data_IF_007759539881
#
_entry.id   IF_007759539881
#
_cell.length_a   1.000
_cell.length_b   1.000
_cell.length_c   1.000
_cell.angle_alpha   90.00
_cell.angle_beta   90.00
_cell.angle_gamma   90.00
#
_symmetry.space_group_name_H-M   'P 1'
#
loop_
_entity.id
_entity.type
_entity.pdbx_description
1 polymer ?
#
# COMPACT_ATOMS: atom_id res chain seq x y z
N UNK A 1 -21.34 -12.64 -18.15
CA UNK A 1 -20.10 -13.22 -18.16
C UNK A 1 -18.66 -12.83 -18.15
N UNK A 2 -17.80 -12.12 -18.40
CA UNK A 2 -16.64 -11.59 -17.32
C UNK A 2 -16.81 -11.11 -16.35
N UNK A 3 -17.89 -10.40 -15.56
CA UNK A 3 -18.49 -10.42 -14.01
C UNK A 3 -17.58 -11.95 -13.32
N UNK A 4 -18.18 -12.98 -13.69
CA UNK A 4 -18.48 -13.95 -13.08
C UNK A 4 -16.62 -14.96 -13.02
N UNK A 5 -16.07 -14.67 -14.15
CA UNK A 5 -14.66 -14.88 -14.46
C UNK A 5 -14.02 -14.64 -13.42
N UNK A 6 -13.91 -13.18 -12.93
CA UNK A 6 -13.18 -12.21 -12.01
C UNK A 6 -13.40 -12.60 -10.42
N UNK A 7 -14.74 -12.85 -10.07
CA UNK A 7 -15.46 -13.41 -9.51
C UNK A 7 -14.82 -14.70 -8.74
N UNK A 8 -14.52 -16.19 -9.95
CA UNK A 8 -13.82 -17.21 -9.41
C UNK A 8 -12.93 -16.88 -9.23
N UNK A 9 -11.61 -16.09 -10.56
CA UNK A 9 -10.69 -15.58 -9.96
C UNK A 9 -9.98 -15.46 -8.88
N UNK A 10 -11.22 -14.54 -7.93
CA UNK A 10 -10.97 -14.12 -6.77
C UNK A 10 -10.94 -15.11 -5.80
N UNK A 11 -11.88 -15.95 -5.68
CA UNK A 11 -12.28 -17.09 -5.08
C UNK A 11 -10.98 -18.62 -5.20
N UNK A 12 -10.49 -18.29 -6.39
CA UNK A 12 -9.35 -19.71 -6.28
C UNK A 12 -7.89 -18.76 -5.73
N UNK A 13 -8.37 -17.43 -5.71
CA UNK A 13 -6.59 -16.68 -5.14
C UNK A 13 -6.92 -17.20 -3.20
N UNK A 14 -8.24 -16.90 -3.07
CA UNK A 14 -8.67 -16.36 -1.85
C UNK A 14 -8.12 -17.65 -1.19
N UNK A 15 -9.07 -18.68 -1.83
CA UNK A 15 -8.68 -20.13 -1.07
C UNK A 15 -7.36 -21.01 -1.19
N UNK A 16 -6.19 -20.01 -2.07
CA UNK A 16 -5.16 -20.36 -2.45
C UNK A 16 -4.35 -20.18 -1.42
N UNK A 17 -4.65 -18.68 -0.73
CA UNK A 17 -4.00 -17.93 0.31
C UNK A 17 -4.09 -18.62 1.35
N UNK A 18 -5.68 -19.08 1.92
CA UNK A 18 -6.20 -19.46 2.92
C UNK A 18 -5.66 -20.81 3.33
N UNK A 19 -5.53 -22.10 2.22
CA UNK A 19 -5.29 -23.01 2.33
C UNK A 19 -3.17 -23.43 2.39
N UNK A 20 -3.09 -22.12 1.91
CA UNK A 20 -1.56 -22.63 1.56
C UNK A 20 -1.76 -23.72 -0.20
N UNK A 21 -2.58 -24.15 -0.33
CA UNK A 21 -2.34 -24.80 -1.55
C UNK A 21 -2.51 -24.54 -3.42
N UNK A 22 -1.37 -24.65 -4.22
CA UNK A 22 -1.97 -24.06 -5.30
C UNK A 22 -1.17 -22.72 -5.33
N UNK A 23 -0.17 -22.20 -4.10
CA UNK A 23 0.16 -21.06 -3.60
C UNK A 23 1.35 -20.23 -5.29
N UNK A 24 1.86 -20.97 -6.30
CA UNK A 24 2.45 -21.35 -7.07
C UNK A 24 1.24 -20.82 -8.43
N UNK A 25 0.79 -21.50 -8.52
CA UNK A 25 -0.41 -20.95 -9.45
C UNK A 25 -1.27 -19.89 -9.61
N UNK A 26 -1.71 -19.23 -8.26
CA UNK A 26 -2.18 -18.38 -7.37
C UNK A 26 -1.10 -17.05 -7.71
N UNK A 27 0.19 -17.36 -7.48
CA UNK A 27 1.12 -16.30 -7.37
C UNK A 27 1.24 -15.48 -9.18
N UNK A 28 1.36 -16.52 -9.88
CA UNK A 28 1.23 -15.87 -11.28
C UNK A 28 -0.34 -15.78 -12.45
N UNK A 29 -1.52 -16.62 -11.40
CA UNK A 29 -2.73 -15.84 -12.01
C UNK A 29 -2.85 -14.70 -11.55
N UNK A 30 -2.31 -14.34 -10.00
CA UNK A 30 -2.36 -13.05 -9.30
C UNK A 30 -1.87 -12.26 -10.11
N UNK A 31 -0.52 -12.37 -10.08
CA UNK A 31 0.20 -11.46 -10.75
C UNK A 31 0.15 -11.13 -12.35
N UNK A 32 -0.44 -12.26 -13.43
CA UNK A 32 -1.31 -11.56 -14.52
C UNK A 32 -2.34 -10.63 -14.38
N UNK A 33 -2.96 -11.40 -13.11
CA UNK A 33 -4.49 -10.23 -13.13
C UNK A 33 -4.31 -9.27 -12.89
N UNK A 34 -3.24 -8.48 -11.79
CA UNK A 34 -3.04 -7.42 -11.29
C UNK A 34 -2.31 -6.85 -12.21
N UNK A 35 -1.43 -7.29 -13.73
CA UNK A 35 -0.85 -6.31 -14.45
C UNK A 35 -2.18 -5.80 -15.40
N UNK A 36 -2.55 -7.10 -15.72
CA UNK A 36 -3.93 -6.46 -16.60
C UNK A 36 -4.91 -5.45 -16.10
N UNK A 37 -5.34 -5.47 -14.59
CA UNK A 37 -6.21 -4.34 -13.90
C UNK A 37 -5.13 -3.41 -14.23
N UNK A 38 -3.81 -3.25 -13.80
CA UNK A 38 -3.31 -1.82 -13.73
C UNK A 38 -3.06 -1.16 -14.94
N UNK A 39 -2.50 -2.12 -16.08
CA UNK A 39 -2.47 -1.55 -17.30
C UNK A 39 -3.44 -1.19 -18.01
N UNK A 40 -4.39 -2.10 -18.30
CA UNK A 40 -5.67 -2.23 -19.12
C UNK A 40 -6.94 -1.72 -18.89
N UNK A 41 -7.19 -1.54 -17.41
CA UNK A 41 -8.32 -1.56 -16.71
C UNK A 41 -7.59 0.50 -15.98
N UNK A 42 -6.65 0.50 -15.10
CA UNK A 42 -6.33 1.45 -14.57
C UNK A 42 -5.34 2.14 -15.22
N UNK A 43 -5.26 1.90 -16.13
CA UNK A 43 -4.39 2.81 -17.39
C UNK A 43 -2.82 3.25 -16.81
N UNK A 44 -2.14 2.44 -15.71
CA UNK A 44 -0.91 2.82 -15.11
C UNK A 44 -1.47 3.30 -13.71
N UNK A 45 -2.71 4.09 -13.29
CA UNK A 45 -3.24 4.95 -12.46
C UNK A 45 -3.28 6.32 -12.89
N UNK A 46 -4.34 6.88 -12.61
CA UNK A 46 -4.48 8.29 -12.75
C UNK A 46 -3.83 9.45 -12.04
N UNK A 47 -2.98 9.96 -12.64
CA UNK A 47 -1.76 11.27 -12.44
C UNK A 47 -2.67 12.40 -12.86
N UNK A 48 -3.27 12.81 -11.96
CA UNK A 48 -3.88 14.07 -11.90
C UNK A 48 -3.79 14.74 -10.51
N UNK A 49 -2.51 15.41 -10.47
CA UNK A 49 -2.44 16.32 -9.01
C UNK A 49 -3.62 17.59 -8.64
N UNK A 50 -4.53 17.57 -9.78
CA UNK A 50 -5.70 18.35 -9.60
C UNK A 50 -6.96 17.68 -8.89
N UNK A 51 -6.86 16.41 -9.03
CA UNK A 51 -7.99 15.11 -8.69
C UNK A 51 -6.94 15.08 -7.01
N UNK A 52 -5.87 14.79 -6.36
CA UNK A 52 -5.09 14.71 -5.40
C UNK A 52 -4.75 13.31 -5.74
N UNK A 53 -4.54 12.82 -7.32
CA UNK A 53 -4.00 11.71 -7.47
C UNK A 53 -2.55 11.92 -7.33
N UNK A 54 -2.10 11.08 -6.47
CA UNK A 54 -0.30 11.33 -6.51
C UNK A 54 0.02 9.83 -6.65
N UNK A 55 -0.79 9.08 -6.41
CA UNK A 55 -0.22 7.21 -6.46
C UNK A 55 -0.68 6.38 -7.69
N UNK A 56 -0.19 5.30 -7.84
CA UNK A 56 0.21 4.38 -9.46
C UNK A 56 -1.26 3.40 -9.08
N UNK A 57 -2.27 4.02 -8.07
CA UNK A 57 -3.21 2.96 -8.16
C UNK A 57 -3.17 2.03 -7.10
N UNK A 58 -4.08 0.89 -6.68
CA UNK A 58 -4.16 0.30 -6.03
C UNK A 58 -3.43 -1.39 -6.56
N UNK A 59 -2.96 -1.55 -7.39
CA UNK A 59 -2.78 -2.59 -8.29
C UNK A 59 -1.23 -3.34 -8.05
N UNK A 60 -0.18 -2.15 -8.06
CA UNK A 60 0.89 -2.10 -7.16
C UNK A 60 1.63 -2.40 -6.40
N UNK A 61 0.52 -1.68 -5.46
CA UNK A 61 0.60 -2.82 -3.95
C UNK A 61 -0.17 -3.84 -3.22
N UNK A 62 -1.19 -4.17 -3.85
CA UNK A 62 -1.89 -5.50 -3.87
C UNK A 62 -0.43 -6.68 -4.73
N UNK A 63 0.31 -6.05 -5.62
CA UNK A 63 0.97 -7.09 -6.43
C UNK A 63 2.25 -7.30 -5.59
N UNK A 64 2.64 -6.05 -4.54
CA UNK A 64 3.87 -6.58 -3.59
C UNK A 64 3.76 -7.10 -2.52
N UNK A 65 2.33 -6.95 -1.86
CA UNK A 65 1.57 -7.63 -1.00
C UNK A 65 1.45 -9.11 -1.37
N UNK A 66 1.04 -9.46 -2.67
CA UNK A 66 1.12 -10.99 -2.89
C UNK A 66 2.18 -12.00 -2.70
N UNK A 67 3.42 -10.91 -3.94
CA UNK A 67 4.29 -11.32 -3.74
C UNK A 67 5.19 -11.87 -2.37
N UNK A 68 4.99 -10.95 -1.33
CA UNK A 68 5.47 -10.98 0.00
C UNK A 68 4.75 -12.11 0.74
N UNK A 69 3.59 -11.78 0.46
CA UNK A 69 2.52 -13.27 0.96
C UNK A 69 3.19 -14.53 0.34
N UNK A 70 3.20 -14.80 -0.84
CA UNK A 70 3.90 -15.82 -1.48
C UNK A 70 5.65 -16.03 -1.11
N UNK A 71 6.37 -15.57 -0.68
CA UNK A 71 8.24 -15.60 -0.58
C UNK A 71 7.67 -15.77 0.86
N UNK A 72 6.58 -14.99 2.36
CA UNK A 72 6.87 -16.00 3.77
C UNK A 72 6.08 -16.80 3.83
N UNK A 73 4.95 -17.63 2.81
CA UNK A 73 4.86 -18.86 2.82
C UNK A 73 5.76 -19.61 2.50
N UNK A 74 6.18 -19.29 0.88
CA UNK A 74 7.43 -20.62 0.68
C UNK A 74 8.96 -20.71 2.50
N UNK A 75 8.57 -19.64 2.91
CA UNK A 75 9.60 -19.83 4.02
C UNK A 75 9.70 -20.48 5.05
N UNK A 76 8.13 -20.89 4.85
CA UNK A 76 7.41 -21.62 6.26
C UNK A 76 6.94 -23.05 5.73
N UNK A 77 7.71 -23.22 4.64
CA UNK A 77 7.80 -24.70 3.97
C UNK A 77 8.21 -25.65 4.77
N UNK A 78 8.45 -26.53 4.83
CA UNK A 78 9.13 -27.83 5.35
C UNK A 78 10.77 -27.85 4.08
N UNK A 79 11.46 -28.03 4.88
CA UNK A 79 12.98 -28.11 4.42
C UNK A 79 12.95 -29.59 3.58
N UNK A 80 12.89 -29.16 2.36
CA UNK A 80 13.77 -30.48 1.30
C UNK A 80 14.49 -30.12 0.50
N UNK A 81 15.14 -31.80 0.01
CA UNK A 81 16.43 -30.86 -0.75
C UNK A 81 16.49 -30.22 -1.68
N UNK A 82 17.15 -29.10 -1.83
CA UNK A 82 16.83 -27.89 -2.17
C UNK A 82 16.06 -26.72 -1.94
N UNK A 83 16.01 -26.66 -0.61
CA UNK A 83 15.85 -25.40 0.20
C UNK A 83 16.19 -24.07 -0.18
N UNK A 84 17.89 -24.45 0.21
CA UNK A 84 18.62 -23.44 0.26
C UNK A 84 18.58 -22.50 -1.27
N UNK A 85 18.91 -22.97 -2.49
CA UNK A 85 18.73 -21.73 -2.86
C UNK A 85 17.10 -21.45 -3.06
N UNK A 86 16.05 -21.68 -3.18
CA UNK A 86 14.74 -21.36 -3.59
C UNK A 86 14.36 -20.27 -2.11
N UNK A 87 15.06 -20.68 -0.93
CA UNK A 87 14.75 -19.26 0.65
C UNK A 87 15.83 -18.38 0.15
N UNK A 88 16.87 -18.44 -0.82
CA UNK A 88 17.22 -16.95 -0.82
C UNK A 88 16.44 -16.21 -2.03
N UNK A 89 15.92 -17.14 -2.96
CA UNK A 89 15.03 -16.34 -4.03
C UNK A 89 14.03 -16.00 -3.34
N UNK A 90 13.21 -16.47 -2.49
CA UNK A 90 12.52 -15.89 -1.38
C UNK A 90 12.67 -14.48 -0.86
N UNK A 91 13.71 -14.56 -0.58
CA UNK A 91 14.73 -13.51 0.63
C UNK A 91 14.49 -12.34 -0.54
N UNK A 92 15.56 -12.46 -1.68
CA UNK A 92 15.79 -11.94 -2.73
C UNK A 92 14.30 -11.37 -3.11
N UNK A 93 13.38 -11.93 -3.32
CA UNK A 93 11.78 -11.53 -3.52
C UNK A 93 11.72 -10.03 -2.35
N UNK A 94 11.50 -10.51 -1.33
CA UNK A 94 11.18 -9.76 0.15
C UNK A 94 12.08 -8.45 -0.02
N UNK A 95 12.92 -8.80 -0.19
CA UNK A 95 14.51 -7.42 -0.48
C UNK A 95 13.95 -6.33 -2.06
N UNK A 96 13.56 -6.97 -2.97
CA UNK A 96 12.64 -6.34 -4.37
C UNK A 96 11.41 -5.51 -3.81
N UNK A 97 10.82 -5.98 -3.08
CA UNK A 97 9.67 -5.74 -2.65
C UNK A 97 9.89 -4.46 -1.70
N UNK A 98 10.71 -4.65 -1.00
CA UNK A 98 11.00 -3.15 0.15
C UNK A 98 11.03 -2.31 -1.09
N UNK A 99 12.01 -2.12 -2.31
CA UNK A 99 12.40 -1.73 -2.70
C UNK A 99 11.55 -1.18 -3.93
N UNK A 100 10.71 -1.81 -4.53
CA UNK A 100 9.76 -1.47 -5.48
C UNK A 100 8.25 -0.15 -4.27
N UNK A 101 8.37 -0.87 -3.32
CA UNK A 101 7.37 -0.42 -2.14
C UNK A 101 7.89 1.15 -2.09
N UNK A 102 9.27 0.94 -1.73
CA UNK A 102 10.12 2.73 -1.42
C UNK A 102 9.95 2.94 -2.71
N UNK A 103 9.86 2.55 -3.67
CA UNK A 103 9.84 3.86 -5.24
C UNK A 103 8.29 3.71 -5.41
N UNK A 104 7.28 3.60 -4.78
CA UNK A 104 6.01 3.81 -4.64
C UNK A 104 5.88 5.15 -3.90
N UNK A 105 6.52 5.25 -2.43
CA UNK A 105 6.69 6.50 -1.86
C UNK A 105 7.46 7.64 -2.44
N UNK A 106 8.66 7.14 -2.90
CA UNK A 106 9.37 8.06 -3.72
C UNK A 106 8.85 8.86 -4.71
N UNK A 107 7.56 8.24 -5.52
CA UNK A 107 6.80 8.63 -6.64
C UNK A 107 5.88 9.26 -6.20
N UNK A 108 4.92 8.69 -5.17
CA UNK A 108 3.89 9.21 -3.77
C UNK A 108 4.62 11.07 -3.85
N UNK A 109 6.12 10.77 -3.19
CA UNK A 109 6.43 12.14 -2.51
C UNK A 109 6.68 13.18 -3.75
N UNK A 110 7.42 12.59 -5.12
CA UNK A 110 7.81 13.44 -5.66
C UNK A 110 6.06 14.27 -6.54
N UNK A 111 5.34 13.91 -6.35
CA UNK A 111 4.17 14.32 -6.80
C UNK A 111 3.71 14.98 -6.22
N UNK A 112 3.12 15.26 -4.68
CA UNK A 112 3.59 16.12 -3.25
C UNK A 112 3.97 17.40 -3.69
N UNK A 113 5.43 17.30 -4.01
CA UNK A 113 6.01 18.57 -3.91
C UNK A 113 5.62 19.64 -5.31
N UNK A 114 4.50 19.31 -5.97
CA UNK A 114 3.84 19.89 -6.93
C UNK A 114 3.02 21.29 -6.32
N UNK A 115 3.00 22.13 -6.87
CA UNK A 115 2.95 23.44 -6.28
C UNK A 115 1.87 23.43 -6.44
N UNK A 116 0.69 22.92 -6.69
CA UNK A 116 -0.85 22.58 -6.95
C UNK A 116 -1.33 21.62 -5.66
N UNK A 117 -0.31 20.60 -5.57
CA UNK A 117 -0.93 19.95 -4.01
C UNK A 117 -0.32 20.77 -3.11
N UNK A 118 0.84 21.36 -2.90
CA UNK A 118 0.96 22.07 -2.09
C UNK A 118 0.32 23.14 -1.02
N UNK A 119 -0.32 23.64 -2.31
CA UNK A 119 -1.76 24.82 -1.68
C UNK A 119 -2.90 24.02 -1.56
N UNK A 120 -3.24 23.40 -2.53
CA UNK A 120 -4.51 22.41 -2.11
C UNK A 120 -4.72 21.57 -1.16
N UNK A 121 -4.00 21.03 -0.23
CA UNK A 121 -4.32 20.14 0.62
C UNK A 121 -5.95 19.48 1.11
N UNK A 122 -5.91 21.22 1.78
CA UNK A 122 -7.32 21.26 2.73
C UNK A 122 -8.53 20.68 1.51
N UNK A 123 -8.25 21.10 0.25
CA UNK A 123 -9.74 20.64 -0.95
C UNK A 123 -9.53 19.41 -1.15
N UNK A 124 -7.95 18.36 -0.92
CA UNK A 124 -8.77 17.33 -1.26
C UNK A 124 -9.10 16.73 -0.12
N UNK A 125 -8.97 17.00 0.98
CA UNK A 125 -9.90 16.42 2.37
C UNK A 125 -11.32 16.88 2.37
N UNK A 126 -11.24 17.98 1.76
CA UNK A 126 -13.02 18.14 1.83
C UNK A 126 -13.58 17.69 0.99
N UNK A 127 -12.93 16.94 -0.33
CA UNK A 127 -13.70 16.23 -1.65
C UNK A 127 -13.77 15.30 -0.89
N UNK A 128 -12.97 14.36 -0.15
CA UNK A 128 -13.24 12.91 0.68
C UNK A 128 -14.40 13.17 1.49
N UNK A 129 -14.89 13.83 2.14
CA UNK A 129 -15.92 14.35 3.14
C UNK A 129 -17.38 14.14 2.25
N UNK A 130 -17.32 13.81 0.55
CA UNK A 130 -18.41 13.94 -0.25
C UNK A 130 -19.03 12.55 -0.09
N UNK A 131 -20.56 12.05 0.25
CA UNK A 131 -20.68 11.06 0.67
C UNK A 131 -20.39 10.17 1.42
N UNK A 132 -19.24 10.82 2.68
CA UNK A 132 -19.41 10.21 4.32
C UNK A 132 -20.81 10.60 5.06
N UNK A 133 -20.75 9.13 5.94
CA UNK A 133 -21.85 9.65 7.08
C UNK A 133 -21.37 10.69 7.81
N UNK A 134 -22.15 11.24 8.23
CA UNK A 134 -22.15 12.55 9.27
C UNK A 134 -21.40 12.36 10.39
N UNK A 135 -21.23 11.45 10.92
CA UNK A 135 -19.56 10.71 12.21
C UNK A 135 -18.24 10.99 11.45
N UNK A 136 -18.29 10.17 10.29
CA UNK A 136 -17.28 10.71 9.07
C UNK A 136 -16.51 11.88 8.56
N UNK A 137 -17.49 12.61 8.56
CA UNK A 137 -17.30 13.80 7.49
C UNK A 137 -16.81 15.09 9.00
N UNK A 138 -17.63 14.75 10.28
CA UNK A 138 -17.12 15.26 10.96
C UNK A 138 -15.79 15.43 12.18
N UNK A 139 -15.25 13.47 11.96
CA UNK A 139 -14.22 13.37 12.02
C UNK A 139 -13.15 13.90 11.06
N UNK A 140 -13.34 14.00 9.47
CA UNK A 140 -12.54 14.47 8.53
C UNK A 140 -12.09 15.97 8.16
N UNK A 141 -13.76 16.81 9.14
CA UNK A 141 -13.48 17.96 8.77
C UNK A 141 -12.33 18.54 10.92
N UNK A 142 -12.64 17.67 11.92
CA UNK A 142 -11.97 17.92 13.11
C UNK A 142 -10.64 17.72 11.99
N UNK A 143 -9.39 17.06 11.51
CA UNK A 143 -8.50 17.24 10.60
C UNK A 143 -8.19 18.55 9.93
N UNK A 144 -9.21 18.80 8.99
CA UNK A 144 -9.11 19.73 8.13
C UNK A 144 -9.23 21.49 9.16
N UNK A 145 -10.01 21.41 10.51
CA UNK A 145 -9.83 22.37 11.19
C UNK A 145 -8.73 23.04 11.67
N UNK A 146 -7.76 21.49 12.25
CA UNK A 146 -6.56 21.69 12.47
C UNK A 146 -5.85 21.97 12.03
N UNK A 147 -5.58 21.17 10.67
CA UNK A 147 -4.48 21.77 9.60
C UNK A 147 -4.84 23.38 9.30
N UNK A 148 -6.17 23.84 9.07
CA UNK A 148 -5.90 25.14 8.89
C UNK A 148 -6.03 26.10 9.47
N UNK A 149 -6.23 25.48 10.97
CA UNK A 149 -5.32 26.42 12.58
C UNK A 149 -3.83 26.62 12.14
N UNK A 150 -3.21 25.62 11.92
CA UNK A 150 -1.91 25.88 11.77
C UNK A 150 -1.17 26.67 10.58
N UNK A 151 -1.76 25.85 9.43
CA UNK A 151 -0.78 26.24 8.45
C UNK A 151 -0.91 25.13 7.23
N UNK A 152 -1.98 25.20 6.13
CA UNK A 152 -2.18 24.38 5.47
C UNK A 152 -0.61 24.07 4.16
N UNK A 153 -0.46 24.73 4.08
CA UNK A 153 0.93 24.51 3.10
C UNK A 153 1.98 23.89 3.97
N UNK A 154 2.48 23.96 5.34
CA UNK A 154 3.19 23.23 6.45
C UNK A 154 2.31 22.09 6.55
N UNK A 155 1.48 21.51 6.47
CA UNK A 155 0.99 20.14 6.32
C UNK A 155 1.08 19.65 5.09
N UNK A 156 1.21 20.19 3.81
CA UNK A 156 1.51 19.65 2.59
C UNK A 156 3.14 19.63 2.58
N UNK A 157 3.97 20.24 3.06
CA UNK A 157 5.37 20.40 3.10
C UNK A 157 5.82 18.74 3.98
N UNK A 158 5.33 18.88 5.10
CA UNK A 158 5.43 17.81 6.09
C UNK A 158 5.05 16.75 5.91
N UNK A 159 3.79 16.29 4.89
CA UNK A 159 3.32 14.96 4.07
C UNK A 159 4.44 14.63 3.03
N UNK A 160 4.79 15.61 1.93
CA UNK A 160 5.83 15.37 1.29
C UNK A 160 6.95 14.58 1.42
N UNK A 161 7.98 15.45 3.07
CA UNK A 161 8.70 15.30 3.56
C UNK A 161 8.97 14.03 4.07
N UNK A 162 7.51 13.46 5.05
CA UNK A 162 7.29 12.50 5.64
C UNK A 162 7.88 11.14 4.50
N UNK A 163 6.98 11.30 3.91
CA UNK A 163 6.68 9.77 2.45
C UNK A 163 8.18 10.01 1.66
N UNK A 164 8.58 11.35 1.55
CA UNK A 164 10.29 11.38 1.10
C UNK A 164 11.29 10.63 2.18
N UNK A 165 11.20 10.86 3.49
CA UNK A 165 11.66 10.13 4.38
C UNK A 165 11.68 8.20 4.54
N UNK A 166 9.99 8.17 4.51
CA UNK A 166 10.19 6.66 3.82
C UNK A 166 10.24 6.14 3.40
N UNK A 167 10.45 6.73 1.53
CA UNK A 167 10.75 6.33 0.37
C UNK A 167 12.17 6.00 0.41
N UNK A 168 12.87 6.71 1.21
CA UNK A 168 15.02 7.26 1.47
C UNK A 168 15.05 5.95 2.51
N UNK A 169 14.22 5.42 3.46
CA UNK A 169 14.78 4.67 4.40
C UNK A 169 14.20 2.93 3.85
N UNK A 170 12.82 3.17 2.76
CA UNK A 170 12.51 1.86 2.34
C UNK A 170 13.74 0.95 1.27
N UNK A 171 14.19 2.36 0.43
CA UNK A 171 15.26 2.07 -0.65
C UNK A 171 16.68 1.60 -0.01
N UNK A 172 16.89 2.35 1.16
CA UNK A 172 18.32 2.00 1.77
C UNK A 172 18.58 0.78 2.55
N UNK A 173 17.80 1.19 3.09
CA UNK A 173 17.36 0.21 4.59
C UNK A 173 17.74 0.50 5.57
N UNK A 174 17.87 1.70 5.80
CA UNK A 174 18.26 2.87 6.60
C UNK A 174 17.37 2.99 8.04
N UNK A 175 17.63 3.12 9.05
CA UNK A 175 16.61 3.78 9.89
C UNK A 175 15.20 2.71 9.91
N UNK A 176 15.14 1.49 9.25
CA UNK A 176 14.19 1.06 9.32
C UNK A 176 12.89 0.36 10.33
N UNK A 177 13.94 0.41 11.99
CA UNK A 177 13.40 -0.50 13.28
C UNK A 177 12.31 0.94 13.75
N UNK A 178 12.59 2.18 12.75
CA UNK A 178 11.81 3.23 13.78
C UNK A 178 10.86 3.78 12.49
N UNK A 179 11.70 3.85 11.26
CA UNK A 179 10.97 4.51 10.28
C UNK A 179 9.62 3.96 9.82
N UNK A 180 9.62 2.31 9.52
CA UNK A 180 8.57 1.32 9.43
C UNK A 180 7.07 1.63 10.81
N UNK A 181 7.28 1.72 12.07
CA UNK A 181 6.26 2.25 12.95
C UNK A 181 5.65 3.36 12.60
N UNK A 182 6.50 4.28 11.88
CA UNK A 182 5.92 5.77 11.49
C UNK A 182 5.19 5.46 10.33
N UNK A 183 5.49 4.80 9.36
CA UNK A 183 5.04 4.58 8.02
C UNK A 183 3.60 4.31 8.69
N UNK A 184 3.74 2.77 9.20
CA UNK A 184 2.22 2.16 9.65
C UNK A 184 1.39 3.08 9.89
N UNK A 185 1.27 4.00 11.18
CA UNK A 185 0.66 4.89 11.85
C UNK A 185 0.71 5.95 10.87
N UNK A 186 1.13 6.58 9.77
CA UNK A 186 1.27 7.35 8.63
C UNK A 186 -0.10 6.92 7.75
N UNK A 187 0.22 5.74 7.12
CA UNK A 187 -0.56 5.00 6.38
C UNK A 187 -2.32 5.19 7.02
N UNK A 188 -2.32 4.77 8.06
CA UNK A 188 -3.13 4.56 8.97
C UNK A 188 -4.19 6.18 8.67
N UNK A 189 -3.27 7.28 9.05
CA UNK A 189 -3.76 8.41 9.28
C UNK A 189 -4.22 9.14 8.04
N UNK A 190 -3.80 8.51 6.81
CA UNK A 190 -4.35 8.82 5.47
C UNK A 190 -5.35 7.88 5.41
N UNK A 191 -5.59 6.80 5.02
CA UNK A 191 -6.69 5.59 5.26
C UNK A 191 -7.58 6.08 5.94
N UNK A 192 -7.81 6.92 7.57
CA UNK A 192 -9.24 7.67 8.25
C UNK A 192 -9.60 8.70 7.76
N UNK A 193 -8.79 9.69 6.84
CA UNK A 193 -9.11 10.43 6.09
C UNK A 193 -9.21 10.99 5.04
N UNK A 194 -8.14 11.11 3.87
CA UNK A 194 -8.20 10.83 2.68
C UNK A 194 -9.18 10.24 2.06
N UNK A 195 -8.92 9.02 2.63
CA UNK A 195 -9.68 7.65 1.44
C UNK A 195 -10.90 7.05 3.08
N UNK A 196 -11.28 8.13 3.58
CA UNK A 196 -12.90 7.63 4.47
C UNK A 196 -13.17 6.08 4.91
N UNK A 197 -11.88 5.70 5.70
CA UNK A 197 -11.91 4.36 5.94
C UNK A 197 -12.15 3.47 4.64
N UNK A 198 -11.77 3.92 3.32
CA UNK A 198 -12.31 2.81 2.29
C UNK A 198 -13.77 2.83 1.68
N UNK A 199 -14.33 3.97 2.55
CA UNK A 199 -15.63 4.63 2.04
C UNK A 199 -16.66 3.77 1.33
N UNK A 200 -16.85 2.41 2.05
CA UNK A 200 -18.17 1.27 1.66
C UNK A 200 -19.55 2.18 1.87
N UNK A 201 -19.38 3.61 2.43
CA UNK A 201 -20.49 4.38 2.74
C UNK A 201 -21.09 5.09 1.59
N UNK A 202 -20.27 5.14 0.41
CA UNK A 202 -21.14 5.97 -0.74
C UNK A 202 -22.20 5.03 -1.14
N UNK A 203 -23.17 5.34 -2.45
CA UNK A 203 -24.06 4.57 -2.79
C UNK A 203 -23.36 3.46 -3.83
N UNK A 204 -22.13 3.89 -4.09
CA UNK A 204 -21.41 3.39 -4.96
C UNK A 204 -20.21 2.40 -4.74
N UNK A 205 -19.94 3.10 -3.72
CA UNK A 205 -18.89 1.79 -2.58
C UNK A 205 -17.61 2.21 -3.32
N UNK A 206 -17.06 3.21 -4.11
CA UNK A 206 -15.53 3.83 -4.72
C UNK A 206 -14.96 4.40 -3.89
N UNK A 207 -13.78 4.12 -3.39
CA UNK A 207 -12.84 4.41 -3.41
C UNK A 207 -11.98 5.33 -4.72
N UNK A 208 -10.71 5.88 -5.13
CA UNK A 208 -10.22 6.11 -6.13
C UNK A 208 -10.15 5.52 -7.09
N UNK A 209 -10.41 4.06 -7.19
CA UNK A 209 -10.39 2.95 -8.26
C UNK A 209 -11.42 2.20 -8.36
N UNK A 210 -12.35 2.07 -9.03
CA UNK A 210 -13.36 1.65 -9.22
C UNK A 210 -13.33 0.27 -8.64
N UNK A 211 -13.95 -0.34 -8.19
CA UNK A 211 -13.60 -1.92 -7.39
C UNK A 211 -12.61 -2.03 -5.84
N UNK A 212 -12.05 -1.14 -4.86
CA UNK A 212 -11.64 -0.97 -4.39
C UNK A 212 -12.39 -0.30 -3.49
N UNK A 213 -13.11 -1.20 -2.22
CA UNK A 213 -13.91 -0.97 -1.06
C UNK A 213 -12.75 -0.78 -0.03
N UNK A 214 -11.53 -1.21 0.40
CA UNK A 214 -10.66 -0.51 1.36
C UNK A 214 -10.21 0.17 1.34
N UNK A 215 -9.40 0.97 0.56
CA UNK A 215 -8.78 1.86 -0.13
C UNK A 215 -6.82 1.53 -0.35
N UNK A 216 -6.31 2.48 -0.95
CA UNK A 216 -4.97 2.17 -0.95
C UNK A 216 -3.34 2.34 0.28
N UNK A 217 -4.08 3.52 0.71
CA UNK A 217 -3.32 3.47 2.16
C UNK A 217 -3.31 2.59 3.24
N UNK A 218 -4.81 1.57 3.30
CA UNK A 218 -4.59 0.43 4.37
C UNK A 218 -3.76 -0.65 3.67
N UNK A 219 -3.30 -0.91 2.60
CA UNK A 219 -2.34 -1.70 2.41
C UNK A 219 -1.36 -1.31 2.76
N UNK A 220 -0.69 -0.10 2.41
CA UNK A 220 0.32 0.00 2.58
C UNK A 220 1.20 -0.09 4.31
N UNK A 221 -0.19 0.04 5.16
CA UNK A 221 -0.12 -0.27 6.34
C UNK A 221 0.38 -1.32 6.67
N UNK A 222 -0.37 -2.73 5.98
CA UNK A 222 -0.25 -4.02 6.10
C UNK A 222 0.85 -4.58 5.36
N UNK A 223 1.84 -3.67 4.89
CA UNK A 223 3.20 -4.17 4.02
C UNK A 223 3.94 -3.37 4.72
N UNK A 224 4.18 -2.43 5.46
CA UNK A 224 4.94 -1.84 6.89
C UNK A 224 4.69 -3.10 7.85
N UNK A 225 3.76 -3.38 8.38
CA UNK A 225 3.45 -4.30 9.44
C UNK A 225 3.99 -5.84 8.90
N UNK A 226 4.21 -6.01 7.74
CA UNK A 226 4.50 -7.82 7.41
C UNK A 226 6.17 -7.25 7.27
N UNK A 227 6.30 -5.76 6.86
CA UNK A 227 8.12 -5.44 6.90
C UNK A 227 8.82 -5.69 8.49
N UNK A 228 7.83 -5.46 9.13
CA UNK A 228 8.31 -5.20 10.57
C UNK A 228 8.12 -6.58 11.66
N UNK A 229 7.69 -7.27 11.29
CA UNK A 229 8.11 -8.78 11.61
C UNK A 229 9.28 -9.24 10.39
N UNK A 230 9.28 -9.46 9.52
CA UNK A 230 10.23 -10.24 8.61
C UNK A 230 11.45 -9.08 8.60
N UNK A 231 11.92 -8.12 9.59
CA UNK A 231 12.81 -6.94 9.51
C UNK A 231 13.40 -7.16 10.62
N UNK A 232 11.86 -7.43 11.57
CA UNK A 232 12.47 -7.38 13.64
C UNK A 232 12.51 -8.58 13.97
N UNK A 233 12.12 -9.75 13.20
CA UNK A 233 12.67 -11.02 13.78
C UNK A 233 14.44 -10.79 14.07
N UNK A 234 14.55 -11.23 15.20
CA UNK A 234 16.22 -11.35 15.34
C UNK A 234 16.68 -12.38 14.73
N UNK A 235 17.67 -12.01 13.79
CA UNK A 235 18.76 -12.78 13.41
C UNK A 235 19.52 -13.75 14.58
N UNK A 236 19.72 -14.89 14.44
CA UNK A 236 20.33 -15.69 15.13
C UNK A 236 21.58 -15.19 15.38
N UNK A 237 22.36 -14.55 16.13
CA UNK A 237 23.91 -14.31 16.72
C UNK A 237 24.41 -15.91 15.92
N UNK A 238 24.49 -16.20 14.87
CA UNK A 238 25.66 -16.82 14.47
C UNK A 238 26.69 -16.34 15.23
N UNK A 239 27.02 -17.50 16.35
CA UNK A 239 28.46 -16.74 17.12
C UNK A 239 29.50 -17.08 15.97
N UNK A 240 30.34 -16.11 15.29
CA UNK A 240 31.41 -16.28 15.00
C UNK A 240 32.39 -17.09 15.63
N UNK A 241 32.55 -17.76 15.11
CA UNK A 241 34.10 -18.66 16.00
C UNK A 241 34.93 -17.78 16.62
#
# INVERSE_FOLDING_TARGET
>A
MIGNGVLLLDLILAVALLSGRGMRIALWLGVAYLLVMWVGISHTGGFNTAAGQTDPGIAPPYLIMLIITFACWRLTQPATAGHTATDEHARLAIYAMRLLFGGLWAWDALFKWHPYYLTHLVGYLTASQQGEPAWLAAYTQAWIDFITLVNPVFFAVLAALLEGILAWALITGRFLRVLMPAGFVYSLVIWSTAEGFGGPYSALGQTGMTGNMLGNAVLYALIFLTFMVVYRWPQPVEKRA
#
